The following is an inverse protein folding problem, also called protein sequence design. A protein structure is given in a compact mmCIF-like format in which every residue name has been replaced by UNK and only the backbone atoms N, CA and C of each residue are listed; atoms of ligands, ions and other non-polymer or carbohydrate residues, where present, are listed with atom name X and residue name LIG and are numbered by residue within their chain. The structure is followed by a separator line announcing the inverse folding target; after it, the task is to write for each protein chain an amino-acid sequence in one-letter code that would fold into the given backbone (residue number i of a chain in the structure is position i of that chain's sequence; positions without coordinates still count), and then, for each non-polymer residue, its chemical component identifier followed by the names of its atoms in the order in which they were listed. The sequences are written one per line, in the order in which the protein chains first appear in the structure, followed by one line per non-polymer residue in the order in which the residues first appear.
data_IF_719235173403
#
_entry.id   IF_719235173403
#
_cell.length_a   1.000
_cell.length_b   1.000
_cell.length_c   1.000
_cell.angle_alpha   90.00
_cell.angle_beta   90.00
_cell.angle_gamma   90.00
#
_symmetry.space_group_name_H-M   'P 1'
#
loop_
_entity.id
_entity.type
_entity.pdbx_description
1 polymer ?
#
# COMPACT_ATOMS: atom_id res chain seq x y z
N UNK A 1 12.81 -31.28 -14.65
CA UNK A 1 13.43 -30.25 -14.94
C UNK A 1 12.70 -29.12 -14.90
N UNK A 2 12.82 -28.22 -14.01
CA UNK A 2 11.90 -26.67 -14.59
C UNK A 2 10.36 -26.78 -13.95
N UNK A 3 9.86 -26.03 -12.94
CA UNK A 3 8.92 -25.87 -12.72
C UNK A 3 8.16 -24.72 -13.37
N UNK A 4 7.15 -24.67 -14.01
CA UNK A 4 6.35 -24.09 -14.81
C UNK A 4 5.85 -22.24 -14.01
N UNK A 5 6.87 -21.55 -14.36
CA UNK A 5 6.67 -20.32 -14.21
C UNK A 5 5.69 -19.60 -14.36
N UNK A 6 4.39 -19.34 -12.88
CA UNK A 6 3.56 -18.97 -12.53
C UNK A 6 2.89 -17.70 -13.38
N UNK A 7 2.30 -17.59 -14.80
CA UNK A 7 1.98 -16.16 -15.08
C UNK A 7 1.45 -15.75 -14.10
N UNK A 8 1.44 -14.76 -13.49
CA UNK A 8 0.71 -13.78 -12.95
C UNK A 8 0.44 -12.32 -13.86
N UNK A 9 -1.27 -12.53 -14.28
CA UNK A 9 -1.69 -12.13 -14.99
C UNK A 9 -1.38 -10.54 -14.24
N UNK A 10 -1.77 -9.13 -15.15
CA UNK A 10 -1.80 -8.07 -14.52
C UNK A 10 -2.39 -7.84 -13.19
N UNK A 11 -1.81 -7.74 -12.03
CA UNK A 11 -2.57 -6.98 -10.97
C UNK A 11 -3.69 -6.58 -10.99
N UNK A 12 -4.39 -6.66 -10.64
CA UNK A 12 -6.09 -5.80 -10.02
C UNK A 12 -5.53 -4.57 -9.55
N UNK A 13 -6.59 -3.76 -9.63
CA UNK A 13 -6.46 -2.45 -7.95
C UNK A 13 -6.55 -3.39 -7.41
N UNK A 14 -7.80 -4.37 -7.11
CA UNK A 14 -7.82 -5.00 -5.78
C UNK A 14 -6.43 -5.80 -5.50
N UNK A 15 -5.93 -6.44 -6.14
CA UNK A 15 -4.74 -7.40 -5.98
C UNK A 15 -3.38 -5.95 -5.39
N UNK A 16 -3.16 -5.03 -6.06
CA UNK A 16 -2.54 -3.96 -5.16
C UNK A 16 -3.06 -3.58 -4.24
N UNK A 17 -4.06 -3.24 -3.58
CA UNK A 17 -4.35 -3.22 -2.34
C UNK A 17 -4.47 -4.12 -1.31
N UNK A 18 -4.86 -5.76 -1.69
CA UNK A 18 -4.40 -6.66 -0.75
C UNK A 18 -2.75 -6.82 -0.66
N UNK A 19 -2.31 -6.76 -1.68
CA UNK A 19 -0.66 -6.56 -1.43
C UNK A 19 0.41 -5.15 -1.08
N UNK A 20 -0.04 -4.19 -0.60
CA UNK A 20 -0.15 -3.27 0.40
C UNK A 20 -0.77 -3.29 1.64
N UNK A 21 -1.99 -4.33 1.79
CA UNK A 21 -2.09 -4.03 3.10
C UNK A 21 -1.56 -5.01 3.80
N UNK A 22 -1.35 -5.94 3.17
CA UNK A 22 -0.04 -7.63 3.65
C UNK A 22 0.68 -7.33 4.22
N UNK A 23 1.65 -6.34 3.54
CA UNK A 23 2.88 -5.37 4.06
C UNK A 23 2.49 -4.67 4.87
N UNK A 24 1.73 -3.86 5.07
CA UNK A 24 1.04 -2.71 6.28
C UNK A 24 1.30 -3.91 7.33
N UNK A 25 0.51 -4.99 7.59
CA UNK A 25 0.28 -5.90 8.71
C UNK A 25 1.54 -6.54 9.26
N UNK A 26 2.16 -6.77 8.25
CA UNK A 26 3.44 -7.14 8.14
C UNK A 26 4.71 -6.21 9.16
N UNK A 27 4.24 -5.14 8.83
CA UNK A 27 4.93 -4.24 9.52
C UNK A 27 4.45 -3.34 11.02
N UNK A 28 3.60 -4.11 11.32
CA UNK A 28 2.51 -4.04 12.40
C UNK A 28 1.54 -2.49 12.77
N UNK A 29 1.17 -2.12 11.03
CA UNK A 29 0.01 -1.35 10.69
C UNK A 29 -1.17 -2.20 11.48
N UNK A 30 -2.34 -1.56 12.47
CA UNK A 30 -3.49 -1.57 12.82
C UNK A 30 -4.51 -1.24 11.34
N UNK A 31 -4.71 -1.95 10.17
CA UNK A 31 -5.59 -1.84 8.94
C UNK A 31 -7.01 -1.24 9.53
N UNK A 32 -6.98 -0.95 11.08
CA UNK A 32 -8.59 -0.65 11.18
C UNK A 32 -8.64 0.97 11.14
N UNK A 33 -7.38 1.48 11.39
CA UNK A 33 -7.20 2.48 11.44
C UNK A 33 -7.01 3.22 9.50
N UNK A 34 -6.80 2.51 9.00
CA UNK A 34 -6.24 2.96 7.29
C UNK A 34 -7.30 2.58 6.33
N UNK A 35 -7.44 3.94 5.45
CA UNK A 35 -8.05 3.20 4.51
C UNK A 35 -6.85 3.38 3.07
N UNK A 36 -7.34 2.30 1.69
CA UNK A 36 -6.50 2.54 1.24
C UNK A 36 -6.93 3.06 -0.04
N UNK A 37 -6.20 4.13 -0.60
CA UNK A 37 -6.36 4.68 -1.78
C UNK A 37 -5.27 4.50 -2.65
N UNK A 38 -5.81 4.26 -3.97
CA UNK A 38 -4.73 3.49 -5.19
C UNK A 38 -4.58 5.08 -6.04
N UNK A 39 -3.78 5.50 -6.46
CA UNK A 39 -3.47 6.29 -7.22
C UNK A 39 -2.34 5.68 -8.57
N UNK A 40 -3.14 6.06 -9.77
CA UNK A 40 -1.94 5.40 -11.01
C UNK A 40 -1.58 6.49 -11.13
N UNK A 41 -0.08 6.65 -10.93
CA UNK A 41 0.69 7.18 -11.41
C UNK A 41 1.22 7.66 -13.09
N UNK A 42 1.64 8.01 -13.28
CA UNK A 42 2.08 8.90 -15.03
C UNK A 42 2.76 7.40 -15.50
N UNK A 43 3.47 6.74 -14.14
CA UNK A 43 4.11 5.37 -14.72
C UNK A 43 3.09 4.30 -14.97
N UNK A 44 2.69 4.12 -16.73
CA UNK A 44 1.61 2.83 -16.89
C UNK A 44 2.02 1.80 -16.18
N UNK A 45 3.48 1.30 -15.89
CA UNK A 45 3.30 -0.10 -15.10
C UNK A 45 3.10 -0.26 -13.87
N UNK A 46 2.87 0.83 -13.14
CA UNK A 46 3.05 0.82 -11.85
C UNK A 46 1.44 1.45 -11.07
N UNK A 47 1.30 0.39 -10.00
CA UNK A 47 -0.11 0.77 -8.59
C UNK A 47 0.97 1.57 -7.51
N UNK A 48 0.26 3.24 -7.40
CA UNK A 48 0.45 3.50 -6.34
C UNK A 48 -0.57 3.26 -4.89
N UNK A 49 -0.11 2.66 -3.90
CA UNK A 49 -1.54 2.24 -2.79
C UNK A 49 -0.76 3.30 -1.70
N UNK A 50 -1.59 4.54 -1.35
CA UNK A 50 -1.18 5.08 -0.35
C UNK A 50 -2.32 4.29 0.94
N UNK A 51 -2.00 4.18 2.31
CA UNK A 51 -2.42 3.73 3.65
C UNK A 51 -2.92 5.34 3.99
N UNK A 52 -3.82 5.92 4.22
CA UNK A 52 -4.69 6.95 4.70
C UNK A 52 -5.40 6.77 6.31
N UNK A 53 -4.77 7.70 7.22
CA UNK A 53 -5.13 6.84 8.27
C UNK A 53 -6.55 7.61 8.53
N UNK A 54 -7.47 6.90 9.03
CA UNK A 54 -8.73 7.52 9.32
C UNK A 54 -9.27 8.51 10.34
N UNK A 55 -8.23 8.45 11.33
CA UNK A 55 -8.39 8.99 12.46
C UNK A 55 -7.03 10.07 12.90
N UNK A 56 -7.53 11.35 11.85
CA UNK A 56 -6.86 12.72 11.94
C UNK A 56 -7.91 13.12 13.13
N UNK A 57 -7.72 12.89 14.29
CA UNK A 57 -8.29 13.81 15.18
C UNK A 57 -8.33 15.40 14.36
N UNK A 58 -9.70 16.10 14.30
CA UNK A 58 -9.88 17.19 14.11
C UNK A 58 -9.65 17.79 15.34
N UNK A 59 -9.23 18.19 15.75
CA UNK A 59 -8.47 19.02 16.98
C UNK A 59 -8.58 18.65 18.71
N UNK A 60 -7.66 17.92 18.98
CA UNK A 60 -7.23 17.55 20.35
C UNK A 60 -5.67 18.02 20.15
N UNK A 61 -5.75 19.19 21.46
CA UNK A 61 -4.27 19.67 21.88
C UNK A 61 -3.73 18.41 23.10
N UNK A 62 -2.64 17.85 22.35
CA UNK A 62 -2.05 16.64 22.79
C UNK A 62 -1.14 15.85 21.83
N UNK A 63 -0.35 16.16 21.56
CA UNK A 63 0.53 15.09 20.79
C UNK A 63 0.28 13.31 20.68
N UNK A 64 -1.00 13.23 19.90
CA UNK A 64 -0.93 12.02 19.50
C UNK A 64 -0.13 12.06 17.99
N UNK A 65 1.11 11.27 18.01
CA UNK A 65 2.05 11.20 16.05
C UNK A 65 1.07 10.88 15.57
N UNK A 66 1.42 11.71 14.78
CA UNK A 66 0.74 11.42 13.76
C UNK A 66 0.96 9.92 12.95
N UNK A 67 -0.06 9.08 12.66
CA UNK A 67 -0.14 7.88 11.96
C UNK A 67 0.98 7.81 11.13
N UNK A 68 1.81 6.84 10.67
CA UNK A 68 2.34 7.11 9.48
C UNK A 68 1.78 6.32 8.51
N UNK A 69 1.90 7.13 7.24
CA UNK A 69 0.96 6.74 5.99
C UNK A 69 1.68 5.96 4.70
N UNK A 70 1.83 4.95 5.14
CA UNK A 70 2.91 4.46 3.84
C UNK A 70 2.01 4.42 3.30
N UNK A 71 3.08 4.79 1.34
CA UNK A 71 3.00 4.62 0.32
C UNK A 71 3.41 3.39 0.02
N UNK A 72 2.91 2.30 -1.22
CA UNK A 72 3.65 1.21 -2.07
C UNK A 72 3.69 1.57 -3.23
N UNK A 73 4.40 1.52 -3.59
CA UNK A 73 4.82 1.35 -5.31
C UNK A 73 4.45 -0.14 -5.32
N UNK A 74 4.02 -0.26 -6.55
CA UNK A 74 3.45 -2.40 -6.89
C UNK A 74 3.12 -2.03 -8.32
N UNK A 75 4.41 -3.20 -8.67
CA UNK A 75 4.07 -3.67 -9.99
C UNK A 75 2.97 -4.34 -10.63
N UNK A 76 2.76 -3.54 -12.19
CA UNK A 76 1.38 -3.86 -12.37
C UNK A 76 1.69 -5.05 -13.05
N UNK A 77 2.96 -6.03 -13.90
CA UNK A 77 2.98 -6.66 -14.40
C UNK A 77 3.15 -8.16 -13.31
N UNK A 78 3.43 -7.86 -12.12
CA UNK A 78 3.85 -8.89 -10.86
C UNK A 78 3.76 -9.26 -9.91
N UNK A 79 3.15 -7.90 -9.21
CA UNK A 79 2.26 -8.02 -8.24
C UNK A 79 3.24 -6.96 -6.95
N UNK A 80 4.48 -7.36 -7.93
CA UNK A 80 5.94 -7.09 -6.47
C UNK A 80 5.52 -5.68 -6.06
N UNK A 81 6.17 -5.08 -4.86
CA UNK A 81 6.30 -4.18 -4.52
C UNK A 81 7.79 -3.72 -4.63
N UNK A 82 7.93 -2.44 -5.16
CA UNK A 82 8.81 -1.88 -5.92
C UNK A 82 9.64 -0.70 -5.04
N UNK A 83 8.67 0.08 -4.17
CA UNK A 83 9.10 0.54 -2.86
C UNK A 83 8.16 1.11 -2.08
N UNK A 84 8.52 1.51 -1.08
CA UNK A 84 7.98 1.91 0.44
C UNK A 84 8.49 2.84 1.02
N UNK A 85 7.46 3.91 1.21
CA UNK A 85 8.07 5.12 1.75
C UNK A 85 7.00 5.00 2.88
N UNK A 86 7.15 5.81 3.97
CA UNK A 86 6.48 6.48 5.43
C UNK A 86 6.64 7.82 5.15
N UNK A 87 5.24 8.71 4.71
CA UNK A 87 4.93 10.31 4.58
C UNK A 87 5.13 10.45 6.07
N UNK A 88 5.40 11.25 6.87
CA UNK A 88 5.59 12.06 8.13
C UNK A 88 4.42 13.74 8.55
#
# INVERSE_FOLDING_TARGET
MTSKARSTGPATHAAAVAIAQARAVSLGLDLTRYRAEITEEENPAIYVVQLIAKDKPQGHRGALAALPEPVFKIDKSSGAIVEQHFSR
#
